data_IF_829080888322
#
_entry.id   IF_829080888322
#
_cell.length_a   1.000
_cell.length_b   1.000
_cell.length_c   1.000
_cell.angle_alpha   90.00
_cell.angle_beta   90.00
_cell.angle_gamma   90.00
#
_symmetry.space_group_name_H-M   'P 1'
#
loop_
_entity.id
_entity.type
_entity.pdbx_description
1 polymer ?
#
# COMPACT_ATOMS: atom_id res chain seq x y z
N UNK A 1 -3.53 9.28 -5.86
CA UNK A 1 -2.72 9.02 -5.78
C UNK A 1 -1.30 9.75 -5.89
N UNK A 2 -0.94 9.93 -6.94
CA UNK A 2 0.33 10.17 -7.24
C UNK A 2 0.77 11.36 -6.59
N UNK A 3 0.11 12.90 -6.57
CA UNK A 3 0.08 14.01 -5.60
C UNK A 3 0.36 13.49 -3.78
N UNK A 4 -0.83 12.62 -3.87
CA UNK A 4 -0.56 11.83 -2.09
C UNK A 4 0.71 11.97 -1.64
N UNK A 5 1.42 10.55 -2.41
CA UNK A 5 2.41 10.58 -1.90
C UNK A 5 4.03 11.33 -2.11
N UNK A 6 3.82 12.08 -3.32
CA UNK A 6 4.20 13.11 -3.42
C UNK A 6 4.75 14.71 -2.17
N UNK A 7 3.30 14.86 -2.00
CA UNK A 7 2.76 15.59 -0.78
C UNK A 7 3.51 14.77 0.61
N UNK A 8 3.26 13.47 0.62
CA UNK A 8 3.63 12.85 1.84
C UNK A 8 4.96 12.71 1.79
N UNK A 9 6.04 12.53 0.82
CA UNK A 9 7.20 12.23 0.59
C UNK A 9 8.04 14.09 0.84
N UNK A 10 7.39 14.71 1.11
CA UNK A 10 7.61 16.37 1.05
C UNK A 10 8.27 16.19 -0.33
N UNK A 11 7.78 16.40 -1.59
CA UNK A 11 8.82 16.16 -2.46
C UNK A 11 9.75 15.51 -3.36
N UNK A 12 9.95 14.13 -2.32
CA UNK A 12 11.19 13.39 -2.95
C UNK A 12 10.86 12.67 -3.56
N UNK A 13 9.61 12.05 -4.34
CA UNK A 13 9.55 10.71 -5.24
C UNK A 13 8.39 12.00 -6.01
N UNK A 14 8.56 11.36 -7.08
CA UNK A 14 7.33 11.50 -7.75
C UNK A 14 6.82 9.94 -8.77
N UNK A 15 5.49 9.96 -8.53
CA UNK A 15 5.32 8.66 -9.08
C UNK A 15 4.48 8.93 -10.32
N UNK A 16 4.74 8.27 -11.42
CA UNK A 16 4.05 8.57 -13.42
C UNK A 16 3.21 7.05 -13.28
N UNK A 17 1.99 7.13 -13.31
CA UNK A 17 0.91 6.26 -13.25
C UNK A 17 0.59 5.98 -15.17
N UNK A 18 0.65 4.81 -15.69
CA UNK A 18 0.47 4.69 -16.67
C UNK A 18 -0.96 3.39 -16.83
N UNK A 19 -2.35 3.99 -17.37
CA UNK A 19 -3.09 2.92 -17.52
C UNK A 19 -2.68 2.13 -19.30
N UNK A 20 -2.68 1.00 -19.20
CA UNK A 20 -2.91 0.17 -20.07
C UNK A 20 -3.98 -0.38 -20.10
N UNK A 21 -4.66 0.00 -21.62
CA UNK A 21 -5.75 -0.29 -22.00
C UNK A 21 -7.13 0.38 -22.13
N UNK A 22 -7.54 0.68 -23.43
CA UNK A 22 -8.84 1.24 -23.41
C UNK A 22 -9.85 0.38 -23.41
N UNK A 23 -9.49 -0.97 -23.34
CA UNK A 23 -10.58 -2.27 -23.22
C UNK A 23 -10.17 -3.18 -21.85
N UNK A 24 -11.29 -3.75 -21.36
CA UNK A 24 -11.08 -5.00 -20.51
C UNK A 24 -10.71 -5.83 -21.39
N UNK A 25 -9.53 -6.36 -21.15
CA UNK A 25 -8.95 -7.89 -21.59
C UNK A 25 -9.98 -9.44 -20.41
N UNK A 26 -10.46 -10.22 -21.43
CA UNK A 26 -10.97 -11.15 -20.57
C UNK A 26 -9.76 -12.64 -20.66
N UNK A 27 -9.67 -12.97 -19.14
CA UNK A 27 -9.00 -14.16 -18.68
C UNK A 27 -9.48 -15.23 -19.25
N UNK A 28 -8.69 -16.41 -19.17
CA UNK A 28 -9.09 -17.85 -19.64
C UNK A 28 -9.69 -18.00 -17.97
N UNK A 29 -9.76 -17.72 -17.39
CA UNK A 29 -10.43 -18.17 -15.72
C UNK A 29 -11.54 -17.49 -15.01
N UNK A 30 -12.34 -17.94 -14.60
CA UNK A 30 -12.75 -17.24 -14.18
C UNK A 30 -13.06 -16.19 -12.30
N UNK A 31 -13.85 -15.12 -11.93
CA UNK A 31 -13.33 -14.90 -10.82
C UNK A 31 -13.31 -15.77 -9.87
N UNK A 32 -14.02 -16.26 -9.60
CA UNK A 32 -14.36 -17.75 -8.55
C UNK A 32 -12.89 -18.39 -8.60
N UNK A 33 -12.53 -18.75 -9.81
CA UNK A 33 -11.36 -19.57 -9.43
C UNK A 33 -9.99 -18.71 -8.80
N UNK A 34 -10.09 -17.19 -9.33
CA UNK A 34 -8.89 -16.67 -8.74
C UNK A 34 -9.31 -15.99 -7.44
N UNK A 35 -10.47 -15.55 -6.73
CA UNK A 35 -10.29 -15.75 -5.51
C UNK A 35 -11.16 -16.97 -4.73
N UNK A 36 -10.62 -18.22 -4.88
CA UNK A 36 -10.68 -19.51 -4.79
C UNK A 36 -9.76 -19.58 -3.36
N UNK A 37 -10.33 -19.82 -2.07
CA UNK A 37 -9.98 -20.18 -0.67
C UNK A 37 -9.81 -19.11 0.27
N UNK A 38 -10.81 -18.15 0.25
CA UNK A 38 -11.05 -16.89 1.18
C UNK A 38 -9.63 -16.14 1.89
N UNK A 39 -9.39 -15.19 1.20
CA UNK A 39 -8.58 -14.35 1.33
C UNK A 39 -7.53 -14.26 1.75
N UNK A 40 -6.67 -15.40 2.40
CA UNK A 40 -5.20 -15.47 2.65
C UNK A 40 -4.39 -15.78 2.61
N UNK A 41 -4.56 -16.79 1.94
CA UNK A 41 -3.18 -18.23 1.42
C UNK A 41 -3.73 -18.81 0.75
N UNK A 42 -4.48 -19.16 -0.17
CA UNK A 42 -4.82 -20.15 -0.82
C UNK A 42 -5.70 -19.25 -1.87
N UNK A 43 -5.46 -18.10 -2.47
CA UNK A 43 -6.46 -17.78 -3.38
C UNK A 43 -5.41 -17.63 -4.69
N UNK A 44 -5.40 -18.04 -5.75
CA UNK A 44 -5.02 -18.19 -6.96
C UNK A 44 -4.72 -16.38 -7.39
N UNK A 45 -4.63 -15.60 -6.38
CA UNK A 45 -4.46 -14.12 -6.80
C UNK A 45 -2.36 -14.01 -7.50
N UNK A 46 -1.80 -14.66 -7.16
CA UNK A 46 -0.71 -14.67 -8.10
C UNK A 46 -0.81 -14.81 -9.56
N UNK A 47 -1.86 -16.65 -9.85
CA UNK A 47 -1.75 -16.44 -11.12
C UNK A 47 -3.11 -15.93 -12.08
N UNK A 48 -3.84 -14.54 -11.04
CA UNK A 48 -4.30 -13.70 -11.66
C UNK A 48 -3.18 -12.61 -12.34
N UNK A 49 -2.17 -12.35 -11.72
CA UNK A 49 -1.45 -11.28 -11.94
C UNK A 49 -0.42 -11.93 -13.20
N UNK A 50 -0.02 -13.35 -12.86
CA UNK A 50 0.54 -13.44 -14.20
C UNK A 50 -0.20 -13.70 -15.47
N UNK A 51 -1.42 -14.37 -15.20
CA UNK A 51 -2.60 -14.38 -16.28
C UNK A 51 -2.62 -13.15 -17.20
N UNK A 52 -3.01 -11.92 -16.19
CA UNK A 52 -3.41 -10.50 -16.76
C UNK A 52 -2.01 -10.33 -17.51
N UNK A 53 -0.63 -10.44 -16.88
CA UNK A 53 0.66 -9.62 -17.22
C UNK A 53 0.66 -10.37 -19.07
N UNK A 54 0.45 -11.65 -18.88
CA UNK A 54 0.42 -12.48 -20.00
C UNK A 54 -0.75 -12.19 -21.44
N UNK A 55 -1.89 -11.37 -21.10
CA UNK A 55 -2.61 -11.12 -21.77
C UNK A 55 -2.44 -9.84 -22.48
N UNK A 56 -1.70 -9.24 -21.47
CA UNK A 56 -1.06 -7.63 -21.81
C UNK A 56 0.15 -7.62 -22.71
N UNK A 57 1.14 -9.07 -22.74
CA UNK A 57 2.04 -8.65 -23.35
C UNK A 57 2.25 -8.23 -24.93
N UNK A 58 1.23 -8.32 -25.58
CA UNK A 58 1.29 -8.05 -26.54
C UNK A 58 0.60 -6.45 -26.85
N UNK A 59 0.31 -5.86 -25.84
CA UNK A 59 -0.19 -4.65 -25.98
C UNK A 59 0.71 -3.58 -25.50
N UNK A 60 1.27 -4.44 -23.92
CA UNK A 60 2.26 -3.49 -23.35
C UNK A 60 3.47 -3.71 -23.07
N UNK A 61 4.74 -2.81 -23.36
CA UNK A 61 6.16 -3.38 -22.52
C UNK A 61 6.14 -2.71 -21.24
N UNK A 62 6.23 -3.72 -20.19
CA UNK A 62 6.44 -3.74 -18.92
C UNK A 62 7.95 -3.26 -18.32
N UNK A 63 8.62 -3.66 -19.29
CA UNK A 63 10.36 -3.44 -18.74
C UNK A 63 10.32 -2.19 -18.42
N UNK A 64 9.80 -0.78 -18.40
CA UNK A 64 9.66 0.02 -18.12
C UNK A 64 9.17 0.96 -16.62
N UNK A 65 8.37 0.20 -16.16
CA UNK A 65 8.08 -0.09 -14.77
C UNK A 65 8.16 -0.74 -13.65
N UNK A 66 8.57 0.05 -12.90
CA UNK A 66 8.67 -0.57 -11.12
C UNK A 66 7.88 -1.44 -10.40
N UNK A 67 6.38 -0.69 -10.81
CA UNK A 67 4.87 -1.33 -10.00
C UNK A 67 3.78 -2.21 -11.14
N UNK A 68 3.28 -2.73 -10.47
CA UNK A 68 1.92 -3.07 -11.67
C UNK A 68 0.77 -3.66 -10.29
N UNK A 69 -0.66 -2.86 -10.96
CA UNK A 69 -1.84 -2.91 -10.45
C UNK A 69 -2.41 -3.15 -11.58
N UNK A 70 -2.97 -4.55 -10.95
CA UNK A 70 -4.18 -5.18 -12.23
C UNK A 70 -5.46 -4.57 -11.81
N UNK A 71 -6.13 -4.02 -12.19
CA UNK A 71 -7.32 -3.73 -12.40
C UNK A 71 -8.66 -5.13 -12.26
N UNK A 72 -9.19 -5.33 -11.51
CA UNK A 72 -10.13 -6.60 -12.11
C UNK A 72 -11.75 -5.82 -12.14
N UNK A 73 -12.80 -6.40 -12.82
CA UNK A 73 -14.02 -6.04 -12.92
C UNK A 73 -14.78 -6.91 -11.59
N UNK A 74 -15.32 -5.82 -11.61
CA UNK A 74 -16.15 -6.27 -10.17
C UNK A 74 -16.26 -5.97 -9.26
N UNK A 75 -17.00 -6.77 -7.85
CA UNK A 75 -16.55 -6.15 -6.61
C UNK A 75 -15.27 -7.24 -6.17
N UNK A 76 -15.04 -6.93 -5.13
CA UNK A 76 -13.61 -7.08 -4.12
C UNK A 76 -14.18 -8.22 -2.74
N UNK A 77 -13.25 -9.10 -2.22
CA UNK A 77 -14.08 -9.66 -1.29
C UNK A 77 -13.92 -9.37 0.14
N UNK A 78 -12.97 -7.89 0.07
CA UNK A 78 -12.63 -7.81 1.00
C UNK A 78 -14.32 -6.33 1.78
N UNK A 79 -14.49 -5.93 0.87
CA UNK A 79 -15.78 -5.09 0.75
C UNK A 79 -16.83 -6.07 1.33
N UNK A 80 -17.24 -7.61 0.81
CA UNK A 80 -18.42 -8.61 0.92
C UNK A 80 -17.77 -10.12 1.64
N UNK A 81 -17.18 -10.11 2.71
CA UNK A 81 -16.42 -11.05 3.49
C UNK A 81 -16.94 -12.33 3.42
N UNK A 82 -18.28 -13.02 2.83
CA UNK A 82 -19.05 -13.81 2.88
C UNK A 82 -18.96 -14.22 1.52
N UNK A 83 -18.77 -13.57 0.62
CA UNK A 83 -18.50 -14.01 -1.22
C UNK A 83 -17.16 -14.73 -1.59
N UNK A 84 -17.16 -15.80 -1.07
CA UNK A 84 -15.60 -16.29 -0.75
C UNK A 84 -15.11 -16.83 -2.98
N UNK A 85 -16.20 -16.52 -3.67
CA UNK A 85 -15.81 -16.53 -4.82
C UNK A 85 -15.49 -15.08 -5.23
N UNK A 86 -15.06 -14.04 -4.41
CA UNK A 86 -14.37 -12.47 -5.38
C UNK A 86 -12.90 -12.62 -4.86
N UNK A 87 -12.37 -11.87 -5.60
CA UNK A 87 -10.68 -11.66 -5.25
C UNK A 87 -11.04 -11.14 -4.07
N UNK A 88 -9.86 -11.49 -2.91
CA UNK A 88 -9.69 -10.72 -2.25
C UNK A 88 -8.25 -9.60 -2.09
N UNK A 89 -8.25 -8.55 -2.59
CA UNK A 89 -7.50 -7.29 -2.84
C UNK A 89 -5.92 -7.58 -2.01
N UNK A 90 -5.06 -7.71 -2.32
CA UNK A 90 -3.83 -8.14 -2.12
C UNK A 90 -2.68 -7.59 -2.58
N UNK A 91 -1.58 -6.98 -2.03
CA UNK A 91 -0.23 -6.62 -2.31
C UNK A 91 0.91 -8.32 -1.98
N UNK A 92 1.50 -8.14 -2.94
CA UNK A 92 2.72 -9.29 -3.06
C UNK A 92 4.04 -8.65 -3.10
N UNK A 93 4.13 -7.16 -2.56
CA UNK A 93 5.43 -6.14 -2.04
C UNK A 93 5.60 -6.74 -0.62
N UNK A 94 6.78 -6.90 -0.22
CA UNK A 94 6.92 -7.09 1.20
C UNK A 94 8.19 -6.58 1.92
N UNK A 95 8.23 -5.77 2.55
CA UNK A 95 9.90 -5.20 3.48
C UNK A 95 11.14 -6.11 2.34
N UNK A 96 10.97 -5.24 1.70
CA UNK A 96 12.52 -5.51 0.97
C UNK A 96 12.53 -6.58 0.01
N UNK A 97 11.76 -7.59 0.03
CA UNK A 97 11.46 -8.28 -1.22
C UNK A 97 10.67 -8.31 -2.21
N UNK A 98 11.22 -7.68 -2.78
CA UNK A 98 10.48 -7.96 -4.04
C UNK A 98 10.59 -8.93 -4.65
N UNK A 99 9.40 -9.00 -5.29
CA UNK A 99 8.93 -9.93 -6.06
C UNK A 99 9.67 -9.89 -7.40
N UNK A 100 10.52 -10.44 -7.61
CA UNK A 100 11.70 -10.18 -8.89
C UNK A 100 10.87 -10.70 -9.75
N UNK A 101 9.80 -11.47 -10.10
CA UNK A 101 9.88 -11.84 -11.58
C UNK A 101 8.47 -12.36 -11.58
N UNK A 102 7.48 -12.08 -12.08
CA UNK A 102 6.27 -12.55 -13.12
C UNK A 102 7.06 -13.26 -14.15
N UNK A 103 6.70 -14.71 -13.59
CA UNK A 103 7.25 -15.63 -15.17
C UNK A 103 6.12 -15.22 -16.10
N UNK A 104 6.55 -14.81 -16.83
CA UNK A 104 5.93 -14.93 -18.24
C UNK A 104 6.61 -16.14 -19.23
N UNK A 105 5.43 -16.40 -20.27
CA UNK A 105 6.01 -17.23 -21.38
C UNK A 105 7.28 -16.56 -22.27
N UNK A 106 7.49 -15.19 -22.27
CA UNK A 106 8.73 -14.53 -22.97
C UNK A 106 9.75 -14.96 -21.99
N UNK A 107 11.06 -14.99 -22.50
CA UNK A 107 12.17 -15.36 -21.63
C UNK A 107 12.65 -14.09 -21.20
N UNK A 108 12.16 -12.95 -21.22
CA UNK A 108 12.36 -11.96 -20.64
C UNK A 108 11.41 -11.53 -19.12
N UNK A 109 11.93 -11.70 -18.53
CA UNK A 109 11.35 -11.62 -16.66
C UNK A 109 11.20 -10.41 -16.27
N UNK A 110 9.70 -10.16 -16.24
CA UNK A 110 9.41 -8.43 -15.89
C UNK A 110 10.39 -8.47 -14.21
N UNK A 111 10.49 -7.89 -13.65
CA UNK A 111 10.68 -7.36 -12.61
C UNK A 111 10.30 -6.15 -12.01
N UNK A 112 9.27 -6.18 -11.46
CA UNK A 112 8.30 -5.00 -10.48
C UNK A 112 8.79 -5.36 -8.92
N UNK A 113 8.89 -3.92 -8.22
CA UNK A 113 9.35 -3.67 -7.00
C UNK A 113 7.69 -4.27 -6.35
N UNK A 114 6.99 -4.19 -7.31
CA UNK A 114 6.05 -4.25 -6.10
C UNK A 114 4.37 -4.58 -7.05
N UNK A 115 4.15 -5.72 -6.90
CA UNK A 115 2.34 -6.46 -7.93
C UNK A 115 1.66 -6.21 -6.34
N UNK A 116 0.27 -5.42 -7.18
CA UNK A 116 -0.92 -5.88 -6.40
C UNK A 116 -2.24 -6.12 -7.51
N UNK A 117 -3.28 -6.44 -7.05
CA UNK A 117 -4.81 -6.15 -7.63
C UNK A 117 -5.46 -5.51 -6.79
N UNK A 118 -6.18 -4.71 -7.71
CA UNK A 118 -7.68 -4.10 -6.93
C UNK A 118 -9.16 -4.26 -7.33
N UNK A 119 -10.33 -3.96 -6.94
CA UNK A 119 -11.40 -4.07 -7.71
C UNK A 119 -11.54 -2.90 -8.47
N UNK A 120 -12.26 -3.13 -9.86
CA UNK A 120 -12.68 -1.33 -10.14
C UNK A 120 -13.62 -0.29 -9.45
N UNK A 121 -14.45 -0.80 -8.33
CA UNK A 121 -15.39 -0.02 -7.61
C UNK A 121 -14.39 0.15 -6.28
N UNK A 122 -12.75 0.26 -6.30
CA UNK A 122 -12.21 0.57 -4.74
C UNK A 122 -11.85 1.99 -4.92
N UNK A 123 -12.20 2.73 -3.84
CA UNK A 123 -11.23 3.98 -3.84
C UNK A 123 -9.85 4.24 -3.71
N UNK A 124 -9.76 4.98 -3.95
CA UNK A 124 -8.05 5.35 -4.15
C UNK A 124 -7.44 5.29 -2.71
N UNK A 125 -8.11 5.26 -1.95
CA UNK A 125 -6.91 5.54 -0.11
C UNK A 125 -7.22 4.12 0.13
N UNK A 126 -7.64 3.06 -0.61
CA UNK A 126 -7.43 1.75 -0.26
C UNK A 126 -6.19 1.16 -1.42
N UNK A 127 -6.19 1.43 -2.52
CA UNK A 127 -5.07 1.06 -3.34
C UNK A 127 -3.87 1.82 -3.18
N UNK A 128 -4.08 3.28 -2.16
CA UNK A 128 -2.51 3.89 -1.57
C UNK A 128 -2.01 3.03 -0.23
N UNK A 129 -3.18 2.58 0.43
CA UNK A 129 -2.59 1.19 1.13
C UNK A 129 -2.03 0.59 0.70
N UNK A 130 -2.52 -0.32 -0.09
CA UNK A 130 -1.88 -1.39 -0.92
C UNK A 130 -0.24 -0.95 -1.98
N UNK A 131 -0.22 0.20 -2.40
CA UNK A 131 0.78 0.76 -3.02
C UNK A 131 2.22 1.01 -1.99
N UNK A 132 1.76 1.43 -0.41
CA UNK A 132 2.47 2.08 0.66
C UNK A 132 2.98 0.44 0.97
N UNK A 133 2.89 -0.67 1.31
CA UNK A 133 3.32 -2.39 0.70
C UNK A 133 4.73 -2.06 0.22
N UNK A 134 4.26 -1.96 -0.93
CA UNK A 134 5.06 -1.84 -2.24
C UNK A 134 6.47 -0.82 -2.20
N UNK A 135 6.51 -0.31 -1.54
CA UNK A 135 7.35 0.82 -0.84
C UNK A 135 7.70 0.39 0.68
N UNK A 136 7.45 -1.13 1.19
CA UNK A 136 8.38 -1.35 2.24
C UNK A 136 7.25 -1.52 3.36
N UNK A 137 6.52 -0.45 3.84
CA UNK A 137 5.77 -0.06 4.71
C UNK A 137 4.65 -1.18 5.05
N UNK A 138 4.66 -1.61 6.74
CA UNK A 138 3.98 -2.74 7.56
C UNK A 138 2.58 -2.04 7.69
N UNK A 139 1.25 -3.02 7.84
CA UNK A 139 0.64 -2.82 8.31
C UNK A 139 0.78 -2.34 9.68
N UNK A 140 -0.20 -1.24 10.20
CA UNK A 140 0.21 -0.91 11.98
C UNK A 140 -1.57 -1.08 12.24
N UNK A 141 -2.03 -1.87 11.64
CA UNK A 141 -3.09 -2.69 12.50
C UNK A 141 -3.15 -3.79 13.12
N UNK A 142 -3.86 -4.34 14.17
CA UNK A 142 -3.83 -5.71 14.52
C UNK A 142 -5.55 -6.37 14.05
N UNK A 143 -5.53 -7.36 13.44
CA UNK A 143 -6.34 -7.88 13.21
C UNK A 143 -7.67 -7.61 14.34
N UNK A 144 -9.31 -7.33 14.16
CA UNK A 144 -10.07 -7.84 15.25
C UNK A 144 -9.73 -6.84 16.35
N UNK A 145 -8.88 -5.80 15.82
CA UNK A 145 -9.01 -4.68 17.35
C UNK A 145 -7.99 -3.01 16.72
N UNK A 146 -8.93 -2.30 17.80
CA UNK A 146 -9.09 -0.91 17.52
C UNK A 146 -7.96 -0.94 18.19
N UNK A 147 -6.49 -1.03 17.47
CA UNK A 147 -5.14 -1.00 18.52
C UNK A 147 -4.22 -0.13 17.65
N UNK A 148 -3.53 1.11 18.55
CA UNK A 148 -2.72 1.64 17.44
C UNK A 148 -2.96 3.40 17.15
N UNK A 149 -2.65 3.85 16.00
CA UNK A 149 -2.87 4.73 15.17
C UNK A 149 -3.82 4.89 14.12
N UNK A 150 -4.59 3.83 14.11
CA UNK A 150 -6.30 3.65 13.86
C UNK A 150 -6.35 4.51 12.60
N UNK A 151 -7.65 5.30 12.23
CA UNK A 151 -7.54 6.62 11.26
C UNK A 151 -6.74 7.50 11.24
N UNK A 152 -5.99 7.47 12.12
CA UNK A 152 -4.87 8.52 11.97
C UNK A 152 -3.36 8.32 10.92
N UNK A 153 -3.93 7.14 10.19
CA UNK A 153 -2.38 6.54 9.35
C UNK A 153 -3.23 5.83 7.92
N UNK A 154 -2.65 6.36 6.87
CA UNK A 154 -2.94 5.40 5.77
C UNK A 154 -2.45 3.59 5.79
N UNK A 155 -1.23 3.32 6.71
CA UNK A 155 -0.80 1.93 6.88
C UNK A 155 -1.52 1.40 7.99
N UNK A 156 -2.75 1.80 8.71
CA UNK A 156 -3.71 1.30 9.47
C UNK A 156 -5.00 1.33 8.97
N UNK A 157 -6.25 2.42 9.69
CA UNK A 157 -7.26 2.28 8.95
C UNK A 157 -7.96 3.53 8.54
N UNK A 158 -6.80 4.20 8.49
CA UNK A 158 -7.17 5.74 7.58
C UNK A 158 -7.04 5.70 6.05
N UNK A 159 -6.86 4.47 5.35
CA UNK A 159 -7.35 4.33 4.01
C UNK A 159 -8.93 4.52 3.62
N UNK A 160 -9.51 3.89 4.46
CA UNK A 160 -10.86 4.02 4.71
C UNK A 160 -11.66 5.14 4.75
N UNK A 161 -10.97 6.22 5.40
CA UNK A 161 -11.42 7.72 5.89
C UNK A 161 -12.33 8.09 4.31
N UNK A 162 -13.01 8.91 4.75
CA UNK A 162 -14.38 9.70 4.08
C UNK A 162 -15.52 8.99 3.28
N UNK A 163 -15.83 9.75 2.67
CA UNK A 163 -17.66 8.94 2.18
C UNK A 163 -18.11 9.32 0.88
N UNK A 164 -17.97 8.79 0.45
CA UNK A 164 -17.63 7.07 0.24
C UNK A 164 -16.38 6.65 0.99
N UNK A 165 -16.06 5.86 1.38
CA UNK A 165 -14.76 4.82 1.82
C UNK A 165 -14.04 5.38 1.81
N UNK A 166 -12.45 5.05 1.67
CA UNK A 166 -11.50 5.36 0.88
C UNK A 166 -11.44 6.62 0.35
N UNK A 167 -12.73 7.46 0.02
CA UNK A 167 -12.43 8.63 -0.75
C UNK A 167 -11.55 10.18 -0.53
N UNK A 168 -10.80 9.94 1.21
CA UNK A 168 -9.83 10.94 2.01
C UNK A 168 -9.28 10.29 2.37
N UNK A 169 -8.17 9.75 2.30
CA UNK A 169 -7.30 8.28 3.38
C UNK A 169 -7.11 9.89 4.14
N UNK A 170 -6.32 8.93 5.25
CA UNK A 170 -5.06 9.97 6.16
C UNK A 170 -3.89 9.80 5.44
N UNK A 171 -3.05 10.69 6.23
CA UNK A 171 -1.87 10.72 5.92
C UNK A 171 -1.00 9.35 6.44
N UNK A 172 0.22 9.59 5.66
CA UNK A 172 1.28 8.76 6.79
C UNK A 172 1.79 9.21 7.89
N UNK A 173 1.98 8.40 8.33
CA UNK A 173 2.62 8.65 9.82
C UNK A 173 3.76 8.81 10.07
N UNK A 174 4.36 9.57 11.08
CA UNK A 174 5.60 9.76 11.24
C UNK A 174 6.89 9.00 11.11
N UNK A 175 5.90 7.44 11.74
CA UNK A 175 6.79 6.17 11.56
C UNK A 175 7.24 5.73 10.19
N UNK A 176 6.10 5.93 9.51
CA UNK A 176 6.23 5.20 8.16
C UNK A 176 6.97 6.06 7.38
N UNK A 177 6.50 7.46 7.47
CA UNK A 177 7.59 8.80 7.00
C UNK A 177 9.17 8.49 7.40
N UNK A 178 9.29 7.99 8.38
CA UNK A 178 10.93 7.83 8.72
C UNK A 178 11.62 6.61 8.49
N UNK A 179 10.74 5.25 8.14
CA UNK A 179 11.02 4.26 7.48
C UNK A 179 11.39 4.24 6.13
N UNK A 180 10.39 5.09 5.64
CA UNK A 180 10.90 5.34 3.86
C UNK A 180 11.91 6.43 3.82
N UNK A 181 12.70 6.99 4.86
CA UNK A 181 13.72 7.56 4.89
C UNK A 181 13.25 9.34 4.60
N UNK A 182 11.49 9.35 4.70
CA UNK A 182 11.37 11.06 4.20
C UNK A 182 11.84 12.10 5.13
N UNK A 183 11.47 11.29 6.36
CA UNK A 183 11.56 12.38 7.47
C UNK A 183 13.29 12.29 8.77
N UNK A 184 13.14 13.11 9.20
CA UNK A 184 14.92 12.58 9.55
C UNK A 184 14.41 13.69 10.91
N UNK A 185 14.38 12.28 11.82
CA UNK A 185 13.81 12.95 13.71
C UNK A 185 14.97 13.30 14.28
N UNK A 186 14.37 14.64 14.97
CA UNK A 186 15.71 15.34 15.86
C UNK A 186 15.42 14.21 17.23
N UNK A 187 16.93 13.89 17.46
CA UNK A 187 17.16 12.82 18.65
C UNK A 187 16.97 13.95 19.83
N UNK A 188 15.97 13.61 21.12
CA UNK A 188 15.64 14.41 21.82
C UNK A 188 16.10 13.71 23.07
N UNK A 189 16.59 14.00 24.32
CA UNK A 189 17.32 13.73 25.38
C UNK A 189 16.53 14.84 26.46
N UNK A 190 15.27 14.00 27.41
CA UNK A 190 14.33 14.48 28.06
C UNK A 190 15.19 14.55 29.58
N UNK A 191 15.95 15.76 29.71
CA UNK A 191 16.85 16.17 31.32
C UNK A 191 15.37 16.46 32.09
N UNK A 192 14.00 16.64 31.93
CA UNK A 192 13.12 16.90 32.98
C UNK A 192 11.82 16.43 32.90
N UNK A 193 11.01 15.99 33.59
CA UNK A 193 9.48 16.01 33.53
C UNK A 193 8.59 17.26 32.69
N UNK A 194 9.15 18.07 32.79
CA UNK A 194 8.45 19.51 32.03
C UNK A 194 8.92 20.03 30.98
N UNK A 195 9.63 19.50 30.43
CA UNK A 195 10.17 19.26 28.97
C UNK A 195 9.45 19.60 28.07
N UNK A 196 9.40 20.49 27.46
CA UNK A 196 8.28 21.11 26.27
C UNK A 196 8.80 20.95 24.95
N UNK A 197 8.30 20.17 23.88
CA UNK A 197 8.50 20.30 22.70
C UNK A 197 7.50 20.65 21.92
N UNK A 198 7.85 21.82 21.09
CA UNK A 198 6.82 22.36 20.55
C UNK A 198 7.30 21.44 18.63
N UNK A 199 6.00 21.19 18.16
CA UNK A 199 5.74 19.94 17.00
C UNK A 199 4.93 21.00 15.73
N UNK A 200 5.46 21.27 14.90
CA UNK A 200 4.33 21.85 13.55
C UNK A 200 3.93 20.69 12.91
N UNK A 201 2.88 21.02 12.63
CA UNK A 201 1.96 19.59 11.64
C UNK A 201 3.06 19.27 10.37
N UNK A 202 3.16 18.34 10.15
CA UNK A 202 3.69 17.64 9.27
C UNK A 202 3.09 17.48 7.35
N UNK A 203 1.91 18.28 7.62
CA UNK A 203 1.38 18.75 6.11
C UNK A 203 1.75 19.95 5.26
N UNK A 204 2.61 20.78 6.03
CA UNK A 204 3.25 21.95 5.65
C UNK A 204 4.57 22.47 5.48
N UNK A 205 5.48 21.68 6.48
CA UNK A 205 6.75 22.50 6.44
C UNK A 205 7.48 20.83 6.87
N UNK A 206 9.32 20.88 6.72
CA UNK A 206 9.62 20.12 7.12
C UNK A 206 9.27 20.02 8.96
N UNK A 207 8.34 18.77 8.68
CA UNK A 207 7.87 18.30 9.88
C UNK A 207 9.24 17.97 11.16
N UNK A 208 8.99 18.60 11.95
CA UNK A 208 10.19 18.92 13.49
C UNK A 208 9.63 17.10 13.80
N UNK A 209 9.89 15.79 13.75
CA UNK A 209 9.62 14.66 14.29
C UNK A 209 10.88 14.61 15.42
N UNK A 210 10.06 14.07 16.71
CA UNK A 210 11.22 13.77 17.93
C UNK A 210 11.56 12.42 17.69
N UNK A 211 12.42 12.26 18.25
CA UNK A 211 12.97 10.44 18.85
C UNK A 211 13.49 10.52 19.88
N UNK A 212 12.63 9.86 20.85
CA UNK A 212 13.00 9.89 22.19
C UNK A 212 13.17 8.40 22.04
N UNK A 213 14.86 8.06 22.83
CA UNK A 213 15.13 7.08 23.83
C UNK A 213 14.10 5.84 24.22
N UNK A 214 14.03 4.86 24.11
CA UNK A 214 12.66 4.12 25.03
C UNK A 214 13.33 3.83 26.54
N UNK A 215 14.65 4.07 26.54
CA UNK A 215 15.97 4.19 27.62
C UNK A 215 15.24 4.85 28.83
N UNK A 216 14.65 6.33 28.43
CA UNK A 216 14.10 7.39 28.80
C UNK A 216 12.81 7.48 29.19
N UNK A 217 11.99 6.43 28.67
CA UNK A 217 10.11 6.63 28.83
C UNK A 217 9.90 5.84 30.00
N UNK A 218 11.31 4.67 30.07
CA UNK A 218 10.97 3.61 31.28
C UNK A 218 11.18 3.76 32.87
N UNK A 219 12.23 5.13 32.77
CA UNK A 219 12.24 5.31 34.04
C UNK A 219 11.00 6.69 34.67
N UNK A 220 9.85 6.93 33.52
CA UNK A 220 8.80 7.27 34.19
C UNK A 220 7.18 6.90 34.61
N UNK A 221 7.30 5.38 34.73
CA UNK A 221 5.92 5.37 34.92
C UNK A 221 6.59 3.99 36.13
#
# INVERSE_FOLDING_TARGET
MATYFHNMSLGKISINFTLFGDKWLRLNNTMAYYGQGSGKTESHGWDLIVDSVKAWEDYASFSDYNYLTVIHAGEDQSSYPNETELVWRQNFGFLGHAIRRVVTTDPANYGFGGLAYDSEFEEWGLMAHEFGHSLGLPDLYVENRSLGIDNLSLMARGDRNGDPEGTCPAGLDAFSMYLLGWLNPVPVELNSTEDILEMNSSAHDSATVYKIPLSQIQNTI
#
